data_IF_516592354691
#
_entry.id   IF_516592354691
#
_cell.length_a   1.000
_cell.length_b   1.000
_cell.length_c   1.000
_cell.angle_alpha   90.00
_cell.angle_beta   90.00
_cell.angle_gamma   90.00
#
_symmetry.space_group_name_H-M   'P 1'
#
loop_
_entity.id
_entity.type
_entity.pdbx_description
1 polymer ?
#
# COMPACT_ATOMS: atom_id res chain seq x y z
N UNK A 1 -0.84 -2.43 -17.36
CA UNK A 1 0.38 -2.34 -16.62
C UNK A 1 0.53 -2.73 -15.33
N UNK A 2 0.82 -3.55 -14.84
CA UNK A 2 0.41 -4.03 -13.28
C UNK A 2 1.57 -3.90 -12.22
N UNK A 3 1.95 -2.75 -11.42
CA UNK A 3 2.96 -2.57 -10.27
C UNK A 3 2.98 -4.23 -9.70
N UNK A 4 4.42 -4.69 -10.13
CA UNK A 4 4.79 -5.69 -10.07
C UNK A 4 5.54 -5.85 -8.92
N UNK A 5 4.97 -6.71 -7.88
CA UNK A 5 5.19 -6.93 -6.36
C UNK A 5 6.28 -8.20 -6.23
N UNK A 6 7.31 -7.86 -6.71
CA UNK A 6 8.67 -9.03 -6.13
C UNK A 6 8.20 -9.97 -4.99
N UNK A 7 8.05 -10.92 -5.51
CA UNK A 7 8.18 -12.16 -4.25
C UNK A 7 8.95 -12.09 -3.66
N UNK A 8 9.05 -11.34 -2.53
CA UNK A 8 10.13 -12.40 -1.42
C UNK A 8 9.81 -13.75 -0.84
N UNK A 9 10.49 -15.01 -1.32
CA UNK A 9 10.53 -16.23 -1.42
C UNK A 9 10.10 -16.60 0.19
N UNK A 10 9.07 -16.10 0.74
CA UNK A 10 8.69 -16.90 2.17
C UNK A 10 7.78 -18.49 1.61
N UNK A 11 8.38 -19.24 1.08
CA UNK A 11 7.78 -20.69 0.96
C UNK A 11 7.18 -21.24 2.35
N UNK A 12 6.05 -20.80 2.28
CA UNK A 12 4.79 -21.54 3.09
C UNK A 12 4.01 -22.44 2.17
N UNK A 13 4.31 -23.83 2.81
CA UNK A 13 3.62 -24.83 2.23
C UNK A 13 2.13 -24.55 2.44
N UNK A 14 1.28 -24.50 0.98
CA UNK A 14 0.26 -24.45 0.70
C UNK A 14 -0.41 -25.64 -0.26
N UNK A 15 -1.36 -25.91 0.43
CA UNK A 15 -2.07 -27.05 -0.74
C UNK A 15 -2.20 -26.37 -1.79
N UNK A 16 -1.93 -27.00 -3.27
CA UNK A 16 -1.60 -25.88 -4.58
C UNK A 16 -3.41 -26.37 -5.15
N UNK A 17 -4.58 -26.62 -4.40
CA UNK A 17 -5.40 -26.72 -5.41
C UNK A 17 -6.43 -25.76 -4.83
N UNK A 18 -6.43 -25.02 -4.17
CA UNK A 18 -7.19 -23.73 -3.77
C UNK A 18 -6.97 -22.24 -4.24
N UNK A 19 -5.75 -22.03 -4.87
CA UNK A 19 -5.04 -20.44 -5.34
C UNK A 19 -5.47 -20.53 -6.78
N UNK A 20 -5.86 -22.16 -7.62
CA UNK A 20 -6.15 -22.00 -9.05
C UNK A 20 -7.25 -20.98 -9.55
N UNK A 21 -8.53 -20.74 -8.39
CA UNK A 21 -9.51 -20.34 -8.83
C UNK A 21 -9.40 -18.81 -8.75
N UNK A 22 -8.48 -18.20 -7.99
CA UNK A 22 -8.56 -16.45 -8.43
C UNK A 22 -8.04 -16.15 -9.66
N UNK A 23 -8.41 -14.92 -10.43
CA UNK A 23 -7.85 -14.24 -11.70
C UNK A 23 -6.19 -14.30 -10.47
N UNK A 24 -5.41 -13.39 -11.40
CA UNK A 24 -4.31 -13.25 -11.41
C UNK A 24 -4.39 -11.59 -11.06
N UNK A 25 -5.34 -10.45 -11.00
CA UNK A 25 -5.50 -9.58 -10.93
C UNK A 25 -6.21 -9.54 -9.32
N UNK A 26 -7.27 -10.27 -9.23
CA UNK A 26 -7.64 -10.59 -8.03
C UNK A 26 -6.76 -11.02 -6.69
N UNK A 27 -5.64 -11.50 -7.03
CA UNK A 27 -4.21 -12.33 -5.61
C UNK A 27 -3.87 -10.73 -5.94
N UNK A 28 -3.70 -10.00 -6.83
CA UNK A 28 -2.76 -8.55 -6.37
C UNK A 28 -3.62 -8.01 -5.27
N UNK A 29 -4.91 -7.71 -6.26
CA UNK A 29 -5.69 -6.78 -5.03
C UNK A 29 -5.70 -7.33 -3.71
N UNK A 30 -5.74 -8.66 -3.62
CA UNK A 30 -5.66 -9.00 -2.10
C UNK A 30 -4.27 -9.14 -1.33
N UNK A 31 -2.74 -9.16 -2.55
CA UNK A 31 -2.14 -8.70 -1.58
C UNK A 31 -1.73 -7.20 -1.08
N UNK A 32 -2.18 -6.90 -1.92
CA UNK A 32 -1.79 -5.13 -2.06
C UNK A 32 -2.88 -4.68 -0.71
N UNK A 33 -3.98 -4.95 -0.70
CA UNK A 33 -4.84 -4.78 0.84
C UNK A 33 -4.22 -5.19 1.96
N UNK A 34 -3.39 -6.70 1.88
CA UNK A 34 -2.78 -7.18 3.27
C UNK A 34 -1.57 -6.58 3.06
N UNK A 35 -1.04 -5.73 2.61
CA UNK A 35 0.21 -4.86 2.17
C UNK A 35 -0.21 -3.41 3.02
N UNK A 36 -1.00 -2.65 2.38
CA UNK A 36 -1.51 -1.62 2.61
C UNK A 36 -2.53 -1.44 3.66
N UNK A 37 -3.06 -2.57 3.93
CA UNK A 37 -4.11 -2.52 5.03
C UNK A 37 -5.71 -2.51 4.49
N UNK A 38 -5.72 -1.38 3.72
CA UNK A 38 -7.29 -0.56 3.37
C UNK A 38 -6.94 0.27 1.58
N UNK A 39 -7.55 0.35 1.16
CA UNK A 39 -7.69 0.90 0.25
C UNK A 39 -9.54 0.91 -0.58
N UNK A 40 -9.52 2.22 -1.00
CA UNK A 40 -10.82 2.42 -2.09
C UNK A 40 -10.69 1.62 -3.03
N UNK A 41 -12.08 1.86 -4.11
CA UNK A 41 -12.39 0.73 -5.49
C UNK A 41 -11.36 1.62 -6.47
N UNK A 42 -11.53 3.04 -6.35
CA UNK A 42 -10.56 4.69 -7.13
C UNK A 42 -9.58 3.69 -7.02
N UNK A 43 -8.57 3.79 -5.63
CA UNK A 43 -7.01 3.73 -5.68
C UNK A 43 -6.37 2.06 -6.05
N UNK A 44 -7.53 1.19 -5.77
CA UNK A 44 -7.33 -0.27 -6.37
C UNK A 44 -7.64 -0.32 -7.77
N UNK A 45 -8.61 0.45 -8.78
CA UNK A 45 -8.58 0.65 -9.95
C UNK A 45 -7.29 1.58 -10.35
N UNK A 46 -6.73 2.14 -10.09
CA UNK A 46 -5.60 2.75 -10.13
C UNK A 46 -4.31 1.96 -10.35
N UNK A 47 -4.09 1.06 -9.38
CA UNK A 47 -3.13 0.66 -8.97
C UNK A 47 -3.48 -0.80 -9.92
N UNK A 48 -4.44 -1.47 -10.16
CA UNK A 48 -4.70 -2.99 -9.98
C UNK A 48 -5.64 -3.57 -11.38
N UNK A 49 -6.73 -2.70 -10.93
CA UNK A 49 -7.70 -2.72 -12.52
C UNK A 49 -7.83 -1.73 -13.59
N UNK A 50 -8.12 -2.29 -14.56
CA UNK A 50 -8.12 -1.66 -16.21
C UNK A 50 -9.08 -0.74 -16.11
N UNK A 51 -10.13 -0.17 -14.94
CA UNK A 51 -11.36 0.52 -14.83
C UNK A 51 -11.76 0.11 -13.35
N UNK A 52 -12.20 2.17 -13.22
CA UNK A 52 -13.27 1.60 -11.98
C UNK A 52 -14.41 0.56 -11.86
N UNK A 53 -15.03 0.55 -12.71
CA UNK A 53 -15.96 -0.37 -13.01
C UNK A 53 -15.68 -1.56 -12.94
N UNK A 54 -14.29 -2.47 -13.48
CA UNK A 54 -13.71 -3.32 -13.12
C UNK A 54 -13.73 -3.85 -11.66
N UNK A 55 -13.12 -2.79 -11.11
CA UNK A 55 -12.63 -2.98 -9.63
C UNK A 55 -13.69 -3.10 -8.85
N UNK A 56 -14.88 -2.66 -9.13
CA UNK A 56 -16.53 -2.92 -8.15
C UNK A 56 -16.44 -3.92 -8.43
N UNK A 57 -17.06 -4.54 -9.53
CA UNK A 57 -17.55 -5.67 -10.24
C UNK A 57 -16.97 -6.71 -9.23
N UNK A 58 -15.28 -6.74 -9.51
CA UNK A 58 -14.07 -7.49 -9.10
C UNK A 58 -14.09 -7.73 -6.97
N UNK A 59 -14.30 -6.24 -6.34
CA UNK A 59 -14.35 -6.43 -5.16
C UNK A 59 -15.24 -6.83 -5.11
N UNK A 60 -17.13 -6.41 -5.80
CA UNK A 60 -18.25 -7.20 -4.46
C UNK A 60 -17.94 -8.47 -4.69
N UNK A 61 -17.87 -9.59 -6.48
CA UNK A 61 -16.96 -10.66 -5.94
C UNK A 61 -16.46 -11.17 -4.64
N UNK A 62 -15.07 -10.67 -4.36
CA UNK A 62 -14.32 -10.93 -3.42
C UNK A 62 -14.68 -10.75 -2.06
N UNK A 63 -15.58 -9.43 -2.36
CA UNK A 63 -16.70 -9.43 -0.54
C UNK A 63 -17.58 -10.83 -0.34
N UNK A 64 -18.30 -11.24 -1.40
CA UNK A 64 -19.09 -12.22 -1.48
C UNK A 64 -18.63 -13.37 -1.24
N UNK A 65 -17.46 -13.50 -1.46
CA UNK A 65 -16.50 -14.94 -1.23
C UNK A 65 -16.07 -14.88 0.19
N UNK A 66 -16.46 -13.57 0.87
CA UNK A 66 -15.86 -13.14 2.45
C UNK A 66 -14.25 -13.27 2.15
N UNK A 67 -13.55 -12.57 1.08
CA UNK A 67 -12.12 -12.68 1.24
C UNK A 67 -12.05 -11.32 1.29
N UNK A 68 -12.36 -10.17 1.39
CA UNK A 68 -12.60 -8.93 1.89
C UNK A 68 -13.94 -8.33 2.64
N UNK A 69 -13.31 -7.97 3.71
CA UNK A 69 -14.63 -6.55 4.45
C UNK A 69 -14.72 -5.55 3.61
N UNK A 70 -15.92 -4.66 3.88
CA UNK A 70 -16.41 -3.19 4.00
C UNK A 70 -16.10 -2.26 4.94
N UNK A 71 -15.16 -1.55 4.81
CA UNK A 71 -14.93 -0.10 5.57
C UNK A 71 -15.78 1.05 5.32
N UNK A 72 -16.61 1.74 6.02
CA UNK A 72 -17.67 2.36 6.18
C UNK A 72 -16.37 3.84 6.50
N UNK A 73 -16.23 4.78 5.40
CA UNK A 73 -15.44 5.80 5.68
C UNK A 73 -16.74 7.08 6.40
N UNK A 74 -15.90 7.45 7.04
CA UNK A 74 -16.62 8.88 7.81
C UNK A 74 -17.50 9.72 6.87
N UNK A 75 -18.98 10.19 6.31
CA UNK A 75 -19.39 11.09 5.68
C UNK A 75 -18.69 12.20 4.97
N UNK A 76 -17.90 12.25 3.84
CA UNK A 76 -17.58 13.58 3.27
C UNK A 76 -18.67 13.71 2.34
N UNK A 77 -18.89 14.88 1.82
CA UNK A 77 -19.96 15.75 1.64
C UNK A 77 -20.40 14.92 -0.03
N UNK A 78 -21.17 13.99 -0.06
CA UNK A 78 -21.76 13.39 -1.13
C UNK A 78 -21.88 11.79 -1.31
N UNK A 79 -21.76 11.28 0.05
CA UNK A 79 -22.23 9.84 -0.16
C UNK A 79 -20.83 9.76 0.91
N UNK A 80 -20.83 8.02 1.64
CA UNK A 80 -20.04 7.00 2.14
C UNK A 80 -19.40 6.72 1.71
N UNK A 81 -18.05 7.62 1.33
CA UNK A 81 -16.78 6.22 0.80
C UNK A 81 -16.85 4.69 1.42
N UNK A 82 -16.60 3.94 0.71
CA UNK A 82 -16.36 2.58 1.20
C UNK A 82 -14.27 2.13 0.89
N UNK A 83 -14.36 1.99 2.02
CA UNK A 83 -12.79 1.05 1.91
C UNK A 83 -12.75 -0.28 2.08
N UNK A 84 -12.30 -0.92 1.30
CA UNK A 84 -11.93 -2.27 1.76
C UNK A 84 -10.70 -2.94 2.09
N UNK A 85 -10.59 -3.82 2.79
CA UNK A 85 -9.72 -4.82 3.85
C UNK A 85 -9.80 -6.37 3.74
N UNK A 86 -8.63 -6.83 3.68
CA UNK A 86 -8.53 -8.15 3.58
C UNK A 86 -9.04 -8.84 4.33
N UNK A 87 -9.68 -9.99 4.89
CA UNK A 87 -10.75 -10.73 5.50
C UNK A 87 -9.34 -11.82 6.35
N UNK A 88 -9.48 -12.47 7.24
CA UNK A 88 -8.50 -13.55 8.14
C UNK A 88 -8.72 -14.78 6.76
N UNK A 89 -9.81 -14.75 5.97
CA UNK A 89 -10.50 -16.01 5.36
C UNK A 89 -9.40 -15.25 3.98
N UNK A 90 -9.23 -14.02 3.88
CA UNK A 90 -8.49 -13.81 2.22
C UNK A 90 -7.22 -13.98 2.29
N UNK A 91 -6.35 -13.62 4.00
CA UNK A 91 -5.07 -13.83 3.96
C UNK A 91 -4.52 -14.97 4.12
N UNK A 92 -5.37 -16.10 4.08
CA UNK A 92 -5.29 -17.73 4.67
C UNK A 92 -4.93 -18.32 3.10
N UNK A 93 -6.15 -17.86 2.21
CA UNK A 93 -6.23 -17.47 0.82
C UNK A 93 -4.80 -17.67 0.38
N UNK A 94 -4.47 -16.55 0.62
CA UNK A 94 -2.82 -15.87 -0.02
C UNK A 94 -1.36 -17.37 0.67
N UNK A 95 -1.79 -17.69 1.92
CA UNK A 95 -1.21 -18.37 2.74
C UNK A 95 -0.61 -17.53 3.91
N UNK A 96 -1.05 -16.42 3.93
CA UNK A 96 -0.59 -15.71 4.66
C UNK A 96 -1.56 -16.03 6.11
N UNK A 97 -0.77 -16.27 7.07
CA UNK A 97 -1.07 -16.83 8.74
C UNK A 97 -1.71 -15.38 9.40
N UNK A 98 -1.19 -14.37 9.41
CA UNK A 98 -1.78 -13.35 10.03
C UNK A 98 -2.46 -12.31 9.05
N UNK A 99 -3.80 -11.55 9.95
CA UNK A 99 -4.20 -10.17 9.51
C UNK A 99 -3.88 -9.14 9.82
N UNK A 100 -3.29 -8.36 9.01
CA UNK A 100 -2.90 -7.32 9.71
C UNK A 100 -3.92 -5.91 9.69
N UNK A 101 -4.95 -5.86 10.84
CA UNK A 101 -5.58 -5.28 11.37
C UNK A 101 -5.27 -4.12 12.02
N UNK A 102 -4.57 -3.09 10.80
CA UNK A 102 -4.36 -1.56 11.25
C UNK A 102 -5.87 -1.10 11.81
N UNK A 103 -5.50 -0.52 13.32
CA UNK A 103 -6.60 0.17 14.08
C UNK A 103 -7.47 0.99 13.27
N UNK A 104 -8.89 1.26 13.31
CA UNK A 104 -9.40 1.54 12.80
C UNK A 104 -8.91 3.94 12.65
N UNK A 105 -8.52 3.82 13.43
CA UNK A 105 -7.95 5.09 13.98
C UNK A 105 -6.64 5.67 12.98
N UNK A 106 -5.63 4.64 12.03
CA UNK A 106 -5.02 4.50 10.93
C UNK A 106 -5.29 4.70 9.84
N UNK A 107 -6.86 4.37 9.39
CA UNK A 107 -7.74 4.39 8.01
C UNK A 107 -7.47 5.73 7.23
N UNK A 108 -7.68 7.00 7.57
CA UNK A 108 -7.51 7.94 7.00
C UNK A 108 -6.12 7.94 6.59
N UNK A 109 -5.20 7.94 7.14
CA UNK A 109 -3.12 8.03 7.34
C UNK A 109 -3.01 7.12 6.06
N UNK A 110 -3.67 5.82 6.64
CA UNK A 110 -3.11 4.57 5.33
C UNK A 110 -3.85 5.19 4.42
N UNK A 111 -5.12 5.42 3.67
CA UNK A 111 -5.40 5.54 2.05
C UNK A 111 -4.89 7.20 1.51
N UNK A 112 -4.26 8.08 2.69
CA UNK A 112 -3.99 9.15 2.21
C UNK A 112 -2.26 8.38 1.16
N UNK A 113 -1.47 7.58 2.32
CA UNK A 113 -0.31 6.69 1.53
C UNK A 113 -0.46 6.35 0.30
N UNK A 114 -1.61 5.87 0.21
CA UNK A 114 -2.20 5.10 -0.87
C UNK A 114 -2.70 5.83 -2.21
N UNK A 115 -2.96 7.23 -1.71
CA UNK A 115 -3.37 8.25 -2.76
C UNK A 115 -2.27 8.72 -3.39
N UNK A 116 -1.02 9.51 -2.66
CA UNK A 116 0.35 9.31 -2.71
C UNK A 116 1.39 8.19 -3.77
N UNK A 117 1.01 7.21 -3.27
CA UNK A 117 1.25 5.93 -4.78
C UNK A 117 0.47 6.13 -5.92
N UNK A 118 -0.83 6.45 -5.46
CA UNK A 118 -1.54 6.76 -6.65
C UNK A 118 -1.50 7.91 -7.71
N UNK A 119 -0.68 8.75 -7.17
CA UNK A 119 -0.19 9.45 -7.85
C UNK A 119 1.11 9.55 -8.91
N UNK A 120 1.78 8.51 -7.94
CA UNK A 120 3.44 8.33 -8.30
C UNK A 120 2.78 8.04 -9.94
N UNK A 121 2.19 6.73 -9.54
CA UNK A 121 2.09 5.92 -10.26
C UNK A 121 0.83 6.32 -12.01
N UNK A 122 0.27 7.92 -11.32
CA UNK A 122 -0.04 8.66 -12.27
C UNK A 122 0.45 9.29 -13.31
N UNK A 123 1.89 9.95 -12.84
CA UNK A 123 2.19 10.64 -12.83
C UNK A 123 3.36 10.16 -13.84
N UNK A 124 3.87 9.01 -13.80
CA UNK A 124 4.80 8.00 -14.24
C UNK A 124 4.94 6.85 -14.01
N UNK A 125 3.55 6.43 -15.45
CA UNK A 125 3.10 4.99 -14.80
C UNK A 125 4.27 4.09 -15.54
N UNK A 126 4.15 3.07 -14.60
CA UNK A 126 5.11 1.91 -15.03
C UNK A 126 6.47 1.82 -14.22
N UNK A 127 6.29 2.99 -13.81
CA UNK A 127 8.21 3.40 -12.95
C UNK A 127 7.99 2.56 -11.53
N UNK A 128 6.89 2.65 -10.66
CA UNK A 128 7.13 1.79 -9.61
C UNK A 128 6.80 0.24 -9.87
N UNK A 129 8.07 -0.38 -9.22
CA UNK A 129 9.07 -1.32 -9.19
C UNK A 129 8.29 -1.85 -7.75
N UNK A 130 8.81 -1.12 -6.66
CA UNK A 130 8.25 -1.93 -5.58
C UNK A 130 7.53 -0.70 -4.77
N UNK A 131 6.85 -1.11 -3.91
CA UNK A 131 5.96 -0.49 -2.83
C UNK A 131 5.93 -0.92 -1.38
N UNK A 132 6.78 -0.47 -0.12
CA UNK A 132 6.60 -1.13 0.49
C UNK A 132 6.18 -0.25 1.73
N UNK A 133 5.28 -0.87 2.58
CA UNK A 133 4.39 -0.40 3.73
C UNK A 133 5.09 -0.93 5.45
N UNK A 134 4.58 -0.34 6.44
CA UNK A 134 5.07 -0.72 7.58
C UNK A 134 4.78 -1.88 7.80
N UNK A 135 5.21 -2.93 8.95
CA UNK A 135 6.39 -2.93 9.39
C UNK A 135 7.89 -3.29 7.95
N UNK A 136 7.27 -2.95 6.73
CA UNK A 136 7.98 -3.67 5.95
C UNK A 136 9.55 -2.58 5.53
N UNK A 137 9.03 -1.72 5.96
CA UNK A 137 10.22 -0.09 5.83
C UNK A 137 11.03 -0.44 6.84
N UNK A 138 10.94 -1.18 8.20
CA UNK A 138 11.57 -1.65 9.80
C UNK A 138 12.85 -2.35 9.18
N UNK A 139 13.88 -1.26 9.69
CA UNK A 139 15.05 -1.79 9.54
C UNK A 139 16.34 -1.07 8.23
N UNK A 140 15.30 -0.35 7.00
CA UNK A 140 15.84 0.06 5.74
C UNK A 140 16.34 1.15 6.58
N UNK A 141 16.12 2.21 7.03
CA UNK A 141 16.74 2.90 7.51
C UNK A 141 17.08 3.14 9.26
N UNK A 142 17.71 4.28 9.62
CA UNK A 142 18.37 3.96 11.38
C UNK A 142 17.06 3.84 12.16
N UNK A 143 17.45 3.37 13.27
CA UNK A 143 15.91 2.98 14.00
C UNK A 143 15.31 4.10 14.86
N UNK A 144 15.41 4.86 14.53
CA UNK A 144 14.87 5.68 15.16
C UNK A 144 14.17 7.16 13.52
N UNK A 145 14.06 6.29 12.22
CA UNK A 145 13.46 6.61 11.64
C UNK A 145 12.45 5.69 10.85
N UNK A 146 11.45 5.98 10.49
CA UNK A 146 10.21 4.68 10.31
C UNK A 146 9.13 5.58 9.23
N UNK A 147 10.16 5.30 7.96
CA UNK A 147 9.16 6.04 7.00
C UNK A 147 7.45 5.27 6.72
N UNK A 148 6.54 6.01 6.28
CA UNK A 148 5.37 5.42 6.11
C UNK A 148 5.17 4.52 5.31
N UNK A 149 6.07 4.91 4.56
CA UNK A 149 6.24 4.21 3.36
C UNK A 149 7.47 4.61 1.73
N UNK A 150 7.82 3.34 1.49
CA UNK A 150 9.13 3.49 0.80
C UNK A 150 8.84 2.92 -0.72
N UNK A 151 8.65 3.56 -1.85
CA UNK A 151 8.22 3.37 -3.14
C UNK A 151 9.70 3.31 -4.10
N UNK A 152 10.34 2.55 -5.09
CA UNK A 152 11.26 2.08 -5.29
C UNK A 152 10.65 2.79 -6.92
N UNK A 153 11.04 3.80 -7.61
CA UNK A 153 10.92 4.32 -8.97
C UNK A 153 11.67 3.74 -9.78
N UNK A 154 11.94 3.18 -11.43
CA UNK A 154 12.79 3.14 -12.12
C UNK A 154 12.51 4.33 -13.07
N UNK A 155 14.01 5.05 -13.39
CA UNK A 155 13.76 6.25 -14.08
C UNK A 155 14.98 5.76 -15.51
N UNK A 156 15.04 6.56 -16.40
CA UNK A 156 16.15 6.47 -17.02
C UNK A 156 16.86 6.92 -16.52
N UNK A 157 18.59 5.94 -16.26
CA UNK A 157 19.58 6.17 -15.76
C UNK A 157 19.80 5.28 -14.74
N UNK A 158 18.59 4.69 -13.73
CA UNK A 158 18.12 4.05 -12.49
C UNK A 158 17.28 3.69 -11.97
N UNK A 159 17.69 3.76 -10.54
CA UNK A 159 16.34 3.64 -9.96
C UNK A 159 16.40 4.71 -8.79
N UNK A 160 15.39 5.40 -7.96
CA UNK A 160 14.84 6.50 -7.08
C UNK A 160 14.42 5.72 -5.64
N UNK A 161 14.69 5.71 -4.65
CA UNK A 161 14.19 5.32 -3.34
C UNK A 161 13.19 6.39 -2.94
N UNK A 162 12.09 6.72 -2.93
CA UNK A 162 11.25 7.63 -2.33
C UNK A 162 10.84 6.93 -0.99
N UNK A 163 10.94 7.90 -0.07
CA UNK A 163 10.68 7.43 1.64
C UNK A 163 9.57 8.41 1.48
N UNK A 164 8.14 8.29 1.84
CA UNK A 164 6.62 8.67 1.78
C UNK A 164 6.68 9.21 3.54
N UNK A 165 6.35 10.48 3.90
CA UNK A 165 5.96 10.88 5.32
C UNK A 165 4.52 11.71 4.80
N UNK A 166 3.19 10.89 5.59
CA UNK A 166 2.40 11.58 5.12
C UNK A 166 1.85 12.50 6.75
N UNK A 167 1.80 13.91 6.73
CA UNK A 167 1.84 14.76 7.99
C UNK A 167 0.47 15.02 7.72
N UNK A 168 -0.69 14.58 8.92
CA UNK A 168 -1.84 14.85 8.94
C UNK A 168 -2.59 16.48 9.73
N UNK A 169 -1.17 17.17 9.49
CA UNK A 169 -1.25 18.63 10.06
C UNK A 169 -1.21 18.12 11.61
N UNK A 170 -0.94 17.78 12.21
CA UNK A 170 -1.25 17.02 14.01
C UNK A 170 0.13 17.44 14.36
N UNK A 171 1.09 17.55 14.10
CA UNK A 171 2.48 17.56 14.81
C UNK A 171 3.04 19.16 14.71
N UNK A 172 3.31 19.21 16.12
CA UNK A 172 3.85 21.24 16.32
C UNK A 172 5.26 21.18 15.04
N UNK A 173 5.48 22.26 14.50
CA UNK A 173 6.64 22.96 14.16
C UNK A 173 8.08 22.35 14.48
N UNK A 174 8.53 22.69 15.89
CA UNK A 174 9.67 21.60 16.08
C UNK A 174 10.25 20.40 16.09
N UNK A 175 8.78 19.38 16.27
CA UNK A 175 8.92 18.09 15.59
C UNK A 175 9.19 17.82 14.21
N UNK A 176 8.39 18.43 13.20
CA UNK A 176 8.86 18.39 12.17
C UNK A 176 10.20 18.83 11.20
N UNK A 177 10.77 20.04 11.83
CA UNK A 177 12.20 19.64 11.96
C UNK A 177 12.85 19.09 12.73
N UNK A 178 12.87 18.38 13.95
CA UNK A 178 13.39 17.21 14.29
C UNK A 178 13.89 16.33 13.17
N UNK A 179 12.81 16.00 12.84
CA UNK A 179 12.04 14.35 11.97
C UNK A 179 12.77 14.57 10.24
N UNK A 180 12.77 16.06 9.94
CA UNK A 180 13.09 16.38 8.72
C UNK A 180 14.75 15.91 9.14
N UNK A 181 15.32 16.77 10.03
CA UNK A 181 16.92 16.93 10.51
C UNK A 181 17.41 15.31 10.43
N UNK A 182 16.73 14.41 10.98
CA UNK A 182 16.90 12.80 11.43
C UNK A 182 16.96 12.29 9.89
N UNK A 183 15.99 12.48 8.83
CA UNK A 183 15.97 12.19 7.38
C UNK A 183 17.23 12.30 6.54
N UNK A 184 17.54 14.03 6.98
CA UNK A 184 18.71 14.69 6.19
C UNK A 184 20.05 13.47 6.35
N UNK A 185 20.51 13.41 7.28
CA UNK A 185 21.12 12.70 8.37
C UNK A 185 21.42 11.43 7.50
N UNK A 186 19.96 10.37 7.82
CA UNK A 186 20.10 9.41 7.02
C UNK A 186 20.15 9.11 5.53
N UNK A 187 19.54 9.96 4.87
CA UNK A 187 19.75 10.01 3.51
C UNK A 187 21.18 10.90 2.81
N UNK A 188 21.95 11.47 3.55
CA UNK A 188 22.73 11.58 3.33
C UNK A 188 23.99 10.75 3.14
N UNK A 189 24.79 10.86 1.44
CA UNK A 189 25.22 9.71 0.73
C UNK A 189 24.95 8.70 -0.27
N UNK A 190 23.76 8.72 0.10
CA UNK A 190 22.36 7.95 -0.35
C UNK A 190 21.92 8.47 -1.84
N UNK A 191 23.09 8.14 -3.17
CA UNK A 191 22.24 8.51 -4.09
C UNK A 191 21.23 8.02 -4.65
N UNK A 192 20.25 8.78 -5.10
CA UNK A 192 18.81 8.35 -5.38
C UNK A 192 17.71 7.76 -4.53
N UNK A 193 18.18 8.48 -3.11
CA UNK A 193 16.72 8.60 -2.29
C UNK A 193 16.49 10.02 -1.73
N UNK A 194 15.18 9.97 -2.23
CA UNK A 194 14.59 11.10 -1.65
C UNK A 194 13.50 11.16 -0.66
N UNK A 195 13.24 12.67 0.25
CA UNK A 195 11.91 12.40 1.13
C UNK A 195 10.71 12.94 0.69
N UNK A 196 9.54 12.48 0.08
CA UNK A 196 8.15 13.01 0.13
C UNK A 196 7.91 13.44 1.25
N UNK A 197 7.42 14.45 1.84
CA UNK A 197 6.74 15.06 3.07
C UNK A 197 5.35 15.72 2.60
#
# INVERSE_FOLDING_TARGET
>A
MSVVFRESTERGLLSSVDVGLLAVRDRACLRLLYRAGVATADQLATLIFPSRRTALRRLRRLWQLGLLERAPLAPERGGIPVAYRITRRGSKRLGYVDTRTGGVSRVRHTLDIVDAVCALVRSAPGSVQLWLTEPMTDGILPADIRPDSIVVLQRDGGSAVVCLEIDEATEHSPMIRARLGAYERALAGREGWHLVW
#
